data_IF_223870890030
#
_entry.id   IF_223870890030
#
_cell.length_a   1.000
_cell.length_b   1.000
_cell.length_c   1.000
_cell.angle_alpha   90.00
_cell.angle_beta   90.00
_cell.angle_gamma   90.00
#
_symmetry.space_group_name_H-M   'P 1'
#
loop_
_entity.id
_entity.type
_entity.pdbx_description
1 polymer ?
#
# COMPACT_ATOMS: atom_id res chain seq x y z
N UNK A 1 10.07 18.07 -8.02
CA UNK A 1 8.64 17.28 -8.19
C UNK A 1 8.70 16.15 -7.47
N UNK A 2 7.95 15.70 -6.26
CA UNK A 2 8.31 14.90 -5.72
C UNK A 2 6.62 14.14 -5.23
N UNK A 3 6.01 13.64 -6.70
CA UNK A 3 4.88 13.28 -6.00
C UNK A 3 4.78 12.18 -4.71
N UNK A 4 4.06 11.81 -4.34
CA UNK A 4 3.47 11.49 -2.97
C UNK A 4 3.74 9.94 -3.63
N UNK A 5 4.97 8.94 -3.55
CA UNK A 5 5.19 7.90 -4.50
C UNK A 5 3.90 7.12 -3.11
N UNK A 6 3.12 6.40 -4.53
CA UNK A 6 2.64 4.98 -4.03
C UNK A 6 3.33 4.34 -3.18
N UNK A 7 3.54 3.45 -1.83
CA UNK A 7 4.09 3.22 -1.48
C UNK A 7 3.72 1.15 -1.97
N UNK A 8 4.36 0.41 -2.44
CA UNK A 8 4.54 -1.20 -2.34
C UNK A 8 4.35 -1.76 -1.02
N UNK A 9 4.28 -3.07 -1.34
CA UNK A 9 4.13 -4.00 0.07
C UNK A 9 5.50 -3.99 0.72
N UNK A 10 6.41 -4.47 -0.14
CA UNK A 10 7.63 -4.08 0.39
C UNK A 10 7.67 -2.60 1.37
N UNK A 11 8.03 -2.04 0.75
CA UNK A 11 7.61 -0.41 1.11
C UNK A 11 7.22 -0.62 2.77
N UNK A 12 5.84 -0.33 2.76
CA UNK A 12 5.03 -0.95 3.69
C UNK A 12 5.20 -2.02 4.58
N UNK A 13 5.87 -2.82 4.20
CA UNK A 13 6.25 -4.31 5.01
C UNK A 13 7.56 -3.48 6.29
N UNK A 14 8.49 -2.84 5.12
CA UNK A 14 10.02 -2.17 6.14
C UNK A 14 9.48 -1.31 6.81
N UNK A 15 8.25 -0.27 6.48
CA UNK A 15 7.75 0.85 7.75
C UNK A 15 7.30 0.56 8.69
N UNK A 16 6.54 -0.58 8.92
CA UNK A 16 5.81 -1.53 9.89
C UNK A 16 6.97 -2.83 10.36
N UNK A 17 7.83 -2.87 10.12
CA UNK A 17 8.46 -3.81 10.65
C UNK A 17 7.69 -4.80 10.81
N UNK A 18 7.19 -5.63 9.55
CA UNK A 18 6.49 -6.76 9.66
C UNK A 18 7.05 -7.75 8.75
N UNK A 19 6.54 -8.79 8.16
CA UNK A 19 6.92 -10.11 7.06
C UNK A 19 5.50 -9.13 6.01
N UNK A 20 5.94 -9.33 4.82
CA UNK A 20 5.68 -8.94 3.39
C UNK A 20 4.39 -9.69 3.46
N UNK A 21 4.41 -10.82 3.77
CA UNK A 21 2.62 -11.92 3.95
C UNK A 21 1.65 -11.29 5.22
N UNK A 22 2.19 -10.86 6.21
CA UNK A 22 1.75 -9.82 7.42
C UNK A 22 1.11 -8.77 6.83
N UNK A 23 1.75 -8.41 5.61
CA UNK A 23 1.50 -6.72 5.06
C UNK A 23 0.44 -6.68 4.02
N UNK A 24 0.58 -7.65 3.34
CA UNK A 24 -0.61 -8.22 2.08
C UNK A 24 -1.73 -8.52 2.90
N UNK A 25 -1.57 -9.40 3.92
CA UNK A 25 -3.13 -9.68 5.17
C UNK A 25 -3.57 -8.03 5.20
N UNK A 26 -2.81 -7.12 5.93
CA UNK A 26 -3.36 -6.15 6.32
C UNK A 26 -3.97 -5.41 4.96
N UNK A 27 -2.99 -5.05 3.80
CA UNK A 27 -3.51 -4.38 2.35
C UNK A 27 -5.08 -5.07 2.14
N UNK A 28 -5.22 -6.33 2.20
CA UNK A 28 -6.57 -6.82 1.95
C UNK A 28 -7.73 -6.64 2.42
N UNK A 29 -7.34 -6.70 4.02
CA UNK A 29 -8.16 -5.82 4.92
C UNK A 29 -8.84 -4.16 4.46
N UNK A 30 -7.71 -3.32 4.51
CA UNK A 30 -7.94 -1.97 4.09
C UNK A 30 -8.27 -2.02 2.83
N UNK A 31 -8.37 -2.41 2.13
CA UNK A 31 -9.08 -2.96 0.49
C UNK A 31 -10.14 -2.93 0.57
N UNK A 32 -10.76 -3.79 1.37
CA UNK A 32 -11.83 -4.34 1.69
C UNK A 32 -12.54 -3.56 1.93
N UNK A 33 -11.72 -2.34 3.34
CA UNK A 33 -12.33 -1.63 4.26
C UNK A 33 -12.83 -0.01 3.09
N UNK A 34 -12.43 -0.50 1.97
CA UNK A 34 -12.40 0.60 0.91
C UNK A 34 -11.15 1.89 1.43
N UNK A 35 -10.34 1.66 2.74
CA UNK A 35 -9.27 2.50 2.95
C UNK A 35 -8.13 2.43 2.27
N UNK A 36 -7.69 2.01 0.72
CA UNK A 36 -6.66 2.22 0.55
C UNK A 36 -7.31 1.51 -0.96
N UNK A 37 -6.38 1.93 -1.83
CA UNK A 37 -6.81 1.93 -3.56
C UNK A 37 -5.16 1.58 -4.28
N UNK A 38 -5.08 0.80 -4.92
CA UNK A 38 -3.63 0.78 -5.76
C UNK A 38 -3.69 1.78 -6.86
N UNK A 39 -3.19 2.79 -6.92
CA UNK A 39 -2.94 3.73 -7.96
C UNK A 39 -1.63 2.92 -8.70
N UNK A 40 -1.70 3.47 -10.18
CA UNK A 40 -0.47 3.62 -11.17
C UNK A 40 -0.43 1.94 -11.75
N UNK A 41 0.57 1.71 -12.71
CA UNK A 41 1.37 0.44 -13.33
C UNK A 41 1.35 -0.71 -11.97
N UNK A 42 0.95 -1.60 -12.43
CA UNK A 42 1.30 -3.27 -12.10
C UNK A 42 2.70 -2.97 -11.39
N UNK A 43 3.58 -2.67 -12.09
CA UNK A 43 5.55 -2.91 -11.91
C UNK A 43 5.94 -1.61 -11.05
N UNK A 44 4.89 -0.32 -11.02
CA UNK A 44 5.23 0.89 -10.23
C UNK A 44 4.30 1.83 -9.56
N UNK A 45 3.20 1.55 -9.69
CA UNK A 45 2.30 1.54 -9.14
C UNK A 45 2.24 1.17 -7.75
N UNK A 46 1.57 1.58 -6.42
CA UNK A 46 1.66 1.47 -5.09
C UNK A 46 0.30 1.77 -4.39
N UNK A 47 0.20 1.79 -3.17
CA UNK A 47 -0.98 1.70 -2.67
C UNK A 47 -1.06 2.84 -1.84
N UNK A 48 -2.08 3.95 -1.68
CA UNK A 48 -2.29 5.03 -1.45
C UNK A 48 -3.85 4.83 -0.62
N UNK A 49 -3.47 5.79 0.49
CA UNK A 49 -4.23 5.66 1.67
C UNK A 49 -6.14 6.92 0.95
N UNK A 50 -6.91 6.23 1.13
CA UNK A 50 -8.34 7.00 0.80
C UNK A 50 -8.41 7.46 2.29
N UNK A 51 -8.38 9.10 2.70
CA UNK A 51 -8.35 9.61 3.67
C UNK A 51 -10.25 10.31 3.16
N UNK A 52 -10.78 9.96 4.06
CA UNK A 52 -12.16 10.81 4.20
C UNK A 52 -11.86 12.60 4.54
#
# INVERSE_FOLDING_TARGET
MSESEGLNTNDIAERINKSISTTERYISKLKKAGLIEFRGAPKTGGYYVLKQ
#
